data_IF_399533230597
#
_entry.id   IF_399533230597
#
_cell.length_a   1.000
_cell.length_b   1.000
_cell.length_c   1.000
_cell.angle_alpha   90.00
_cell.angle_beta   90.00
_cell.angle_gamma   90.00
#
_symmetry.space_group_name_H-M   'P 1'
#
loop_
_entity.id
_entity.type
_entity.pdbx_description
1 polymer ?
#
# COMPACT_ATOMS: atom_id res chain seq x y z
N UNK A 1 10.23 -14.52 -19.69
CA UNK A 1 9.23 -14.31 -18.70
C UNK A 1 9.64 -13.96 -17.40
N UNK A 2 10.58 -15.08 -16.49
CA UNK A 2 11.63 -15.02 -15.34
C UNK A 2 11.89 -13.48 -14.84
N UNK A 3 13.19 -12.86 -15.94
CA UNK A 3 13.96 -12.21 -15.78
C UNK A 3 12.93 -10.91 -15.38
N UNK A 4 11.68 -10.75 -16.53
CA UNK A 4 11.01 -9.79 -16.56
C UNK A 4 10.39 -9.44 -14.83
N UNK A 5 9.72 -10.40 -14.41
CA UNK A 5 9.32 -10.52 -12.79
C UNK A 5 10.80 -10.05 -11.74
N UNK A 6 11.83 -10.70 -12.05
CA UNK A 6 12.85 -10.33 -11.19
C UNK A 6 13.02 -8.68 -11.17
N UNK A 7 13.48 -8.37 -12.29
CA UNK A 7 12.98 -6.62 -12.87
C UNK A 7 12.13 -6.04 -12.24
N UNK A 8 11.21 -6.29 -12.16
CA UNK A 8 9.91 -5.27 -11.71
C UNK A 8 9.63 -5.86 -10.60
N UNK A 9 10.20 -6.90 -9.62
CA UNK A 9 10.02 -6.60 -8.62
C UNK A 9 11.41 -5.86 -7.75
N UNK A 10 12.61 -5.78 -8.30
CA UNK A 10 13.91 -5.41 -8.23
C UNK A 10 13.29 -3.64 -7.96
N UNK A 11 12.50 -2.89 -8.92
CA UNK A 11 12.10 -1.96 -9.01
C UNK A 11 10.99 -1.01 -7.93
N UNK A 12 9.66 -2.53 -7.82
CA UNK A 12 8.57 -2.16 -7.45
C UNK A 12 8.74 -2.51 -5.41
N UNK A 13 9.76 -3.21 -5.07
CA UNK A 13 9.88 -3.74 -3.81
C UNK A 13 10.51 -2.82 -2.78
N UNK A 14 11.57 -2.01 -3.36
CA UNK A 14 11.96 -0.64 -2.76
C UNK A 14 11.17 0.19 -2.06
N UNK A 15 10.32 1.00 -3.49
CA UNK A 15 9.32 1.63 -3.19
C UNK A 15 8.32 1.15 -1.90
N UNK A 16 8.02 0.08 -2.18
CA UNK A 16 7.03 -0.52 -0.82
C UNK A 16 7.57 -0.41 0.21
N UNK A 17 8.56 -0.91 0.63
CA UNK A 17 9.28 -0.81 1.81
C UNK A 17 9.31 0.56 2.04
N UNK A 18 9.90 1.58 1.47
CA UNK A 18 9.84 2.82 1.91
C UNK A 18 9.19 3.39 1.92
N UNK A 19 7.61 3.43 1.53
CA UNK A 19 6.58 3.96 2.22
C UNK A 19 5.93 2.89 3.14
N UNK A 20 6.12 2.25 3.48
CA UNK A 20 5.76 0.66 4.46
C UNK A 20 6.55 1.30 5.79
N UNK A 21 8.26 1.94 5.49
CA UNK A 21 8.96 2.07 6.39
C UNK A 21 8.21 3.57 7.38
N UNK A 22 7.84 4.52 6.17
CA UNK A 22 7.49 5.83 6.58
C UNK A 22 6.05 5.69 7.91
N UNK A 23 5.36 4.57 7.28
CA UNK A 23 4.04 4.33 8.10
C UNK A 23 4.49 3.52 9.45
N UNK A 24 5.08 2.87 9.34
CA UNK A 24 6.22 2.58 10.60
C UNK A 24 6.54 3.62 11.65
N UNK A 25 7.41 4.31 11.16
CA UNK A 25 7.46 5.66 11.62
C UNK A 25 6.45 6.25 12.39
N UNK A 26 5.68 6.78 11.94
CA UNK A 26 3.95 7.30 11.84
C UNK A 26 3.51 6.50 12.86
N UNK A 27 3.48 5.13 13.07
CA UNK A 27 2.92 4.30 13.92
C UNK A 27 3.79 4.07 15.18
N UNK A 28 5.03 4.17 14.93
CA UNK A 28 5.95 4.43 16.41
C UNK A 28 5.60 5.61 16.89
N UNK A 29 5.94 6.91 16.22
CA UNK A 29 5.23 8.50 17.11
C UNK A 29 3.51 8.68 17.31
N UNK A 30 3.06 7.77 17.17
CA UNK A 30 1.16 7.55 17.60
C UNK A 30 1.60 7.05 18.73
N UNK A 31 2.18 5.75 19.00
CA UNK A 31 2.26 5.09 20.51
C UNK A 31 2.63 5.68 21.05
N UNK A 32 4.01 6.77 20.99
CA UNK A 32 4.61 7.32 21.68
C UNK A 32 3.70 8.79 22.20
N UNK A 33 3.15 9.16 21.21
CA UNK A 33 1.91 10.09 21.75
C UNK A 33 1.13 9.97 22.52
N UNK A 34 0.58 8.81 22.41
CA UNK A 34 -1.14 8.06 22.63
C UNK A 34 -0.74 7.64 24.23
N UNK A 35 0.61 7.14 24.77
CA UNK A 35 1.13 6.51 26.02
C UNK A 35 1.64 8.17 26.90
N UNK A 36 1.53 8.92 26.72
CA UNK A 36 1.91 10.13 27.30
C UNK A 36 0.45 10.79 28.05
N UNK A 37 0.86 10.94 29.15
CA UNK A 37 -0.06 11.96 30.11
C UNK A 37 -0.14 12.94 29.96
N UNK A 38 0.03 13.61 28.87
CA UNK A 38 0.36 15.17 28.68
C UNK A 38 1.34 15.53 27.09
N UNK A 39 0.36 16.06 26.21
CA UNK A 39 1.10 16.11 24.58
C UNK A 39 1.56 17.23 24.16
N UNK A 40 2.61 17.20 23.89
CA UNK A 40 3.21 18.74 23.48
C UNK A 40 2.30 20.08 22.01
N UNK A 41 2.42 20.77 21.82
CA UNK A 41 1.39 20.87 20.86
C UNK A 41 1.99 20.90 19.53
N UNK A 42 3.39 20.52 19.60
CA UNK A 42 3.42 19.86 18.43
C UNK A 42 3.00 18.61 17.48
N UNK A 43 3.15 18.12 19.31
CA UNK A 43 2.53 16.11 19.46
C UNK A 43 1.14 16.36 18.99
N UNK A 44 0.17 17.26 19.44
CA UNK A 44 -1.17 17.55 19.08
C UNK A 44 -1.39 18.51 17.20
N UNK A 45 -0.46 18.68 17.62
CA UNK A 45 -0.54 19.49 15.79
C UNK A 45 -0.38 18.47 14.54
N UNK A 46 0.30 17.31 14.96
CA UNK A 46 0.90 16.22 14.15
C UNK A 46 -0.14 15.24 14.81
N UNK A 47 -0.92 15.19 15.75
CA UNK A 47 -1.96 14.02 15.58
C UNK A 47 -3.08 14.96 14.32
N UNK A 48 -3.73 15.68 14.36
CA UNK A 48 -4.44 16.57 13.43
C UNK A 48 -3.93 16.29 12.15
N UNK A 49 -2.72 16.52 11.63
CA UNK A 49 -2.49 16.21 10.42
C UNK A 49 -2.76 15.00 10.04
N UNK A 50 -2.58 13.91 10.72
CA UNK A 50 -2.62 12.34 10.65
C UNK A 50 -3.70 11.60 10.86
N UNK A 51 -5.09 12.32 11.73
CA UNK A 51 -6.31 12.79 11.16
C UNK A 51 -6.63 12.84 10.02
N UNK A 52 -6.16 13.77 9.76
CA UNK A 52 -6.74 14.72 8.36
C UNK A 52 -6.15 13.48 7.29
N UNK A 53 -5.20 12.82 7.18
CA UNK A 53 -4.08 12.50 6.49
C UNK A 53 -4.80 10.88 6.40
N UNK A 54 -5.17 9.86 7.42
CA UNK A 54 -6.24 9.17 7.34
C UNK A 54 -7.34 9.05 7.12
N UNK A 55 -8.37 10.09 7.02
CA UNK A 55 -9.88 10.43 6.99
C UNK A 55 -10.48 10.27 8.22
N UNK A 56 -10.08 10.22 9.35
CA UNK A 56 -10.33 9.80 10.67
C UNK A 56 -10.94 11.45 10.90
N UNK A 57 -12.36 11.85 10.43
CA UNK A 57 -13.29 12.79 10.84
C UNK A 57 -13.21 12.78 12.39
N UNK A 58 -14.00 11.73 13.11
CA UNK A 58 -13.99 11.48 14.30
C UNK A 58 -12.82 12.03 15.36
N UNK A 59 -11.52 12.29 15.22
CA UNK A 59 -10.61 12.12 16.09
C UNK A 59 -10.46 10.97 16.73
N UNK A 60 -11.17 9.96 16.24
CA UNK A 60 -11.01 8.49 17.28
C UNK A 60 -9.72 7.87 17.15
N UNK A 61 -8.89 7.48 18.23
CA UNK A 61 -7.51 7.10 17.83
C UNK A 61 -7.50 5.71 18.01
N UNK A 62 -8.32 4.91 18.12
CA UNK A 62 -8.69 3.53 18.14
C UNK A 62 -8.55 3.53 16.49
N UNK A 63 -9.46 4.04 15.53
CA UNK A 63 -9.39 4.05 14.13
C UNK A 63 -8.64 4.60 13.85
N UNK A 64 -7.76 5.54 13.99
CA UNK A 64 -6.20 6.01 13.49
C UNK A 64 -5.62 4.76 13.79
N UNK A 65 -5.35 4.34 14.56
CA UNK A 65 -4.33 3.20 14.89
C UNK A 65 -4.65 1.98 14.04
N UNK A 66 -5.81 1.45 13.70
CA UNK A 66 -6.26 0.60 13.11
C UNK A 66 -6.01 1.08 11.61
N UNK A 67 -6.41 2.15 10.96
CA UNK A 67 -5.93 2.63 9.31
C UNK A 67 -4.66 3.20 9.16
N UNK A 68 -3.88 3.57 10.15
CA UNK A 68 -2.13 3.54 10.18
C UNK A 68 -1.75 2.39 10.41
N UNK A 69 -1.34 1.65 9.50
CA UNK A 69 -0.58 0.66 9.45
C UNK A 69 -0.08 -0.25 8.10
N UNK A 70 0.72 -1.02 7.73
CA UNK A 70 1.66 -1.29 6.75
C UNK A 70 0.81 -2.66 5.82
N UNK A 71 0.94 -2.72 4.57
CA UNK A 71 0.25 -3.99 3.91
C UNK A 71 1.50 -4.57 3.57
N UNK A 72 1.63 -5.88 3.62
CA UNK A 72 2.66 -6.91 3.32
C UNK A 72 2.95 -6.55 1.96
N UNK A 73 4.88 -6.59 1.81
CA UNK A 73 5.46 -6.24 0.48
C UNK A 73 4.95 -7.28 -0.15
N UNK A 74 4.69 -8.91 0.21
CA UNK A 74 3.86 -10.04 -0.81
C UNK A 74 3.01 -9.18 -1.54
N UNK A 75 2.04 -8.85 -0.56
CA UNK A 75 0.41 -8.64 -1.21
C UNK A 75 0.50 -7.15 -2.32
N UNK A 76 1.13 -6.52 -1.68
CA UNK A 76 1.50 -5.35 -2.57
C UNK A 76 2.18 -5.32 -3.82
N UNK A 77 3.04 -6.18 -3.63
CA UNK A 77 3.83 -7.01 -4.96
C UNK A 77 2.57 -7.53 -6.49
N UNK A 78 2.17 -8.26 -5.79
CA UNK A 78 1.37 -8.98 -6.16
C UNK A 78 -0.25 -8.46 -6.56
N UNK A 79 -0.35 -7.43 -6.16
CA UNK A 79 -1.62 -6.85 -6.57
C UNK A 79 -0.74 -5.58 -7.75
N UNK A 80 0.55 -5.08 -7.67
CA UNK A 80 1.27 -4.58 -8.50
C UNK A 80 1.14 -5.19 -10.06
N UNK A 81 1.98 -6.52 -9.36
CA UNK A 81 2.14 -7.44 -10.74
C UNK A 81 0.71 -7.76 -11.41
N UNK A 82 -0.37 -8.32 -10.95
CA UNK A 82 -1.30 -8.27 -11.35
C UNK A 82 -2.52 -7.23 -11.95
N UNK A 83 -2.38 -5.92 -11.80
CA UNK A 83 -2.87 -4.57 -12.54
C UNK A 83 -1.83 -4.34 -13.51
N UNK A 84 -0.85 -4.32 -13.39
CA UNK A 84 -0.08 -4.12 -14.76
C UNK A 84 0.46 -5.34 -15.83
N UNK A 85 0.66 -6.15 -15.21
CA UNK A 85 0.86 -7.75 -16.08
C UNK A 85 2.24 -7.69 -15.74
N UNK A 86 2.70 -7.59 -15.00
CA UNK A 86 4.25 -7.43 -14.00
C UNK A 86 5.32 -5.95 -15.16
N UNK A 87 4.51 -4.77 -15.08
CA UNK A 87 4.79 -3.66 -15.61
C UNK A 87 4.79 -3.60 -17.45
N UNK A 88 4.06 -4.66 -17.89
CA UNK A 88 4.27 -4.35 -19.38
C UNK A 88 2.68 -3.34 -19.74
N UNK A 89 1.29 -2.89 -18.69
CA UNK A 89 0.73 -2.22 -18.98
C UNK A 89 1.25 -0.96 -19.56
N UNK A 90 0.19 -0.33 -20.57
CA UNK A 90 0.62 1.21 -20.83
C UNK A 90 0.62 2.11 -19.40
N UNK A 91 -0.58 1.67 -18.65
CA UNK A 91 -0.25 2.64 -17.22
C UNK A 91 0.60 2.58 -16.02
N UNK A 92 1.28 1.67 -16.48
CA UNK A 92 2.45 1.69 -15.91
C UNK A 92 3.56 2.22 -16.38
N UNK A 93 4.04 2.00 -17.77
CA UNK A 93 4.58 2.28 -18.97
C UNK A 93 4.69 4.33 -18.97
N UNK A 94 3.48 4.53 -19.06
CA UNK A 94 3.04 5.57 -19.38
C UNK A 94 2.70 6.68 -18.45
N UNK A 95 1.91 6.04 -17.45
CA UNK A 95 1.26 6.75 -16.39
C UNK A 95 1.69 6.50 -14.76
N UNK A 96 2.91 5.89 -14.65
CA UNK A 96 3.48 5.28 -13.11
C UNK A 96 2.56 4.69 -12.36
N UNK A 97 1.29 4.30 -13.05
CA UNK A 97 0.47 3.09 -12.42
C UNK A 97 0.23 2.18 -12.34
N UNK A 98 1.26 1.78 -10.96
CA UNK A 98 1.37 0.40 -10.51
C UNK A 98 -0.05 0.13 -10.34
N UNK A 99 -1.64 0.18 -9.91
CA UNK A 99 -2.14 -0.42 -8.69
C UNK A 99 -3.88 0.20 -9.65
N UNK A 100 -3.84 0.38 -10.49
CA UNK A 100 -5.13 0.81 -11.57
C UNK A 100 -6.03 1.86 -10.78
N UNK A 101 -5.75 2.61 -9.80
CA UNK A 101 -6.55 3.49 -9.43
C UNK A 101 -7.21 4.44 -10.11
N UNK A 102 -8.17 4.75 -9.96
CA UNK A 102 -9.41 5.48 -10.95
C UNK A 102 -9.07 6.98 -10.56
N UNK A 103 -9.50 8.01 -11.34
CA UNK A 103 -9.85 9.36 -10.71
C UNK A 103 -11.09 10.24 -11.48
N UNK A 104 -11.94 10.66 -11.21
CA UNK A 104 -12.73 11.86 -11.95
C UNK A 104 -12.44 12.59 -12.17
N UNK A 105 -11.11 13.58 -11.45
CA UNK A 105 -10.61 14.95 -11.72
C UNK A 105 -9.38 14.63 -11.66
N UNK A 106 -8.72 15.28 -12.18
CA UNK A 106 -7.14 16.08 -12.42
C UNK A 106 -6.67 14.86 -14.01
N UNK A 107 -5.11 14.84 -14.12
CA UNK A 107 -4.75 14.00 -14.67
C UNK A 107 -4.72 12.16 -14.79
N UNK A 108 -4.90 12.13 -15.95
CA UNK A 108 -5.28 10.61 -15.99
C UNK A 108 -5.26 9.83 -17.73
N UNK A 109 -4.66 8.81 -17.64
CA UNK A 109 -4.95 7.55 -19.17
C UNK A 109 -6.17 7.42 -19.50
N UNK A 110 -6.68 7.42 -20.61
CA UNK A 110 -8.11 7.23 -20.53
C UNK A 110 -7.36 5.36 -20.87
N UNK A 111 -8.46 4.27 -20.63
CA UNK A 111 -8.58 3.31 -21.33
C UNK A 111 -8.77 3.18 -22.44
N UNK A 112 -8.60 2.13 -23.48
CA UNK A 112 -8.25 2.46 -25.23
C UNK A 112 -9.84 2.43 -25.46
N UNK A 113 -10.67 1.19 -24.64
CA UNK A 113 -11.95 0.87 -25.20
C UNK A 113 -12.97 1.71 -23.70
N UNK A 114 -12.23 3.02 -23.32
CA UNK A 114 -13.50 3.34 -22.59
C UNK A 114 -14.87 3.93 -23.33
N UNK A 115 -16.00 3.58 -22.80
CA UNK A 115 -17.07 4.10 -22.80
C UNK A 115 -17.07 5.84 -22.93
N UNK A 116 -17.00 6.35 -24.45
CA UNK A 116 -17.52 7.51 -24.47
C UNK A 116 -18.35 8.46 -22.99
N UNK A 117 -19.22 7.93 -22.50
CA UNK A 117 -19.75 8.25 -21.27
C UNK A 117 -19.50 7.93 -20.01
N UNK A 118 -18.63 7.44 -20.01
CA UNK A 118 -17.27 6.79 -18.36
C UNK A 118 -16.58 8.02 -18.12
N UNK A 119 -16.53 9.09 -17.60
CA UNK A 119 -15.78 10.26 -17.64
C UNK A 119 -14.25 9.81 -16.46
N UNK A 120 -14.10 8.41 -16.23
CA UNK A 120 -13.43 7.75 -15.27
C UNK A 120 -12.09 7.51 -16.08
N UNK A 121 -10.50 7.91 -15.26
CA UNK A 121 -9.25 8.03 -16.08
C UNK A 121 -8.78 7.04 -15.29
N UNK A 122 -7.34 6.26 -15.35
CA UNK A 122 -6.40 5.75 -14.55
C UNK A 122 -5.59 6.91 -14.01
N UNK A 123 -5.39 7.14 -12.69
CA UNK A 123 -4.31 7.81 -12.07
C UNK A 123 -3.45 7.83 -13.09
N UNK A 124 -2.49 9.33 -13.54
CA UNK A 124 -1.07 9.31 -14.07
C UNK A 124 0.05 10.03 -12.50
N UNK A 125 0.73 9.48 -12.67
CA UNK A 125 2.13 9.86 -11.32
C UNK A 125 2.93 10.43 -11.70
N UNK A 126 3.39 11.26 -11.35
CA UNK A 126 4.98 11.64 -11.41
C UNK A 126 6.24 11.05 -11.64
N UNK A 127 5.99 9.94 -10.53
CA UNK A 127 7.01 9.20 -10.32
C UNK A 127 6.09 7.36 -9.33
N UNK A 128 6.57 6.60 -10.04
CA UNK A 128 6.10 5.64 -9.24
C UNK A 128 6.11 4.92 -7.73
N UNK A 129 6.67 5.74 -7.45
CA UNK A 129 6.15 5.63 -5.42
C UNK A 129 5.38 6.83 -5.10
N UNK A 130 4.94 7.32 -6.30
CA UNK A 130 3.68 8.36 -5.83
C UNK A 130 2.29 7.23 -5.97
N UNK A 131 2.70 6.43 -6.63
CA UNK A 131 1.40 5.26 -6.89
C UNK A 131 1.34 4.48 -5.36
N UNK A 132 2.81 3.90 -5.56
CA UNK A 132 2.77 2.74 -4.16
C UNK A 132 1.89 3.93 -2.84
N UNK A 133 2.35 5.22 -2.81
CA UNK A 133 1.85 5.66 -1.62
C UNK A 133 0.57 5.87 -1.95
N UNK A 134 0.10 6.32 -2.94
CA UNK A 134 -1.55 6.36 -2.76
C UNK A 134 -2.40 5.05 -2.82
N UNK A 135 -1.89 4.19 -3.14
CA UNK A 135 -2.45 2.90 -3.17
C UNK A 135 -2.40 2.43 -1.42
N UNK A 136 -1.36 2.68 -0.92
CA UNK A 136 -1.37 2.57 0.91
C UNK A 136 -2.49 3.09 1.09
N UNK A 137 -2.53 4.20 1.02
CA UNK A 137 -3.73 5.34 1.34
C UNK A 137 -4.91 4.89 0.86
N UNK A 138 -5.14 4.16 -0.28
CA UNK A 138 -6.40 4.01 -0.11
C UNK A 138 -6.66 2.83 0.12
N UNK A 139 -6.07 1.48 0.65
CA UNK A 139 -6.89 0.68 1.47
C UNK A 139 -6.37 1.03 2.98
N UNK A 140 -6.01 2.05 3.18
CA UNK A 140 -6.09 2.40 4.61
C UNK A 140 -6.79 3.44 5.07
N UNK A 141 -7.63 3.90 4.28
CA UNK A 141 -8.26 5.11 4.20
C UNK A 141 -10.31 4.98 3.59
N UNK A 142 -10.08 4.26 2.51
CA UNK A 142 -11.66 3.70 1.65
C UNK A 142 -12.45 2.55 2.11
N UNK A 143 -13.91 3.10 2.65
CA UNK A 143 -14.53 2.32 3.00
C UNK A 143 -14.72 0.78 2.30
N UNK A 144 -14.42 0.32 1.46
CA UNK A 144 -14.19 -0.81 0.71
C UNK A 144 -13.49 -2.01 1.38
N UNK A 145 -12.54 -1.12 2.47
CA UNK A 145 -11.27 -2.37 2.95
C UNK A 145 -10.76 -2.02 4.06
N UNK A 146 -12.62 -1.64 4.57
CA UNK A 146 -12.92 -1.81 6.11
C UNK A 146 -12.28 -3.16 7.06
N UNK A 147 -12.71 -4.44 6.22
CA UNK A 147 -12.74 -5.50 6.67
C UNK A 147 -11.36 -6.31 6.41
N UNK A 148 -10.67 -5.62 5.43
CA UNK A 148 -9.16 -5.92 5.63
C UNK A 148 -8.13 -5.14 6.55
N UNK A 149 -8.66 -3.98 6.60
CA UNK A 149 -7.67 -3.10 7.98
C UNK A 149 -8.59 -3.71 9.52
N UNK A 150 -9.79 -4.57 10.20
CA UNK A 150 -10.26 -5.20 11.12
C UNK A 150 -9.43 -6.72 10.77
N UNK A 151 -9.35 -7.77 10.00
CA UNK A 151 -8.20 -8.29 9.47
C UNK A 151 -6.54 -8.72 10.12
N UNK A 152 -6.59 -7.00 9.95
CA UNK A 152 -5.31 -6.86 10.35
C UNK A 152 -4.91 -6.53 11.30
N UNK A 153 -5.84 -5.71 11.95
CA UNK A 153 -5.77 -5.37 13.45
C UNK A 153 -5.60 -6.36 14.54
N UNK A 154 -6.64 -7.55 14.13
CA UNK A 154 -7.10 -9.08 14.88
C UNK A 154 -5.62 -9.78 14.86
N UNK A 155 -4.88 -9.32 13.75
CA UNK A 155 -3.19 -9.96 13.55
C UNK A 155 -2.28 -9.57 14.75
N UNK A 156 -2.86 -8.15 14.46
CA UNK A 156 -1.36 -7.54 15.24
C UNK A 156 -2.04 -7.64 16.58
N UNK A 157 -3.58 -7.55 17.31
CA UNK A 157 -4.07 -8.41 18.58
C UNK A 157 -3.42 -9.69 19.28
N UNK A 158 -3.26 -10.43 18.26
CA UNK A 158 -2.55 -11.69 18.46
C UNK A 158 -1.59 -12.25 18.19
N UNK A 159 -0.27 -10.75 18.41
CA UNK A 159 0.98 -10.99 17.93
C UNK A 159 1.60 -11.97 16.74
N UNK A 160 0.83 -11.59 15.57
CA UNK A 160 0.74 -12.46 14.29
C UNK A 160 1.37 -11.84 13.60
N UNK A 161 2.49 -12.38 12.67
CA UNK A 161 2.92 -11.68 11.42
C UNK A 161 1.73 -11.22 10.53
N UNK A 162 1.76 -10.31 9.77
CA UNK A 162 1.12 -9.80 8.79
C UNK A 162 1.00 -10.84 7.77
N UNK A 163 -0.02 -11.70 7.39
CA UNK A 163 -0.09 -12.67 6.54
C UNK A 163 -0.76 -12.17 5.34
N UNK A 164 0.14 -11.99 4.17
CA UNK A 164 -0.56 -11.77 2.85
C UNK A 164 -1.43 -12.93 2.02
N UNK A 165 -1.57 -13.71 2.27
CA UNK A 165 -2.69 -14.99 1.96
C UNK A 165 -3.61 -15.04 2.65
N UNK A 166 -3.57 -14.40 4.21
CA UNK A 166 -5.09 -14.05 4.95
C UNK A 166 -5.51 -12.70 4.41
N UNK A 167 -5.13 -12.14 4.38
CA UNK A 167 -5.06 -10.18 4.27
C UNK A 167 -5.65 -10.22 2.51
N UNK A 168 -5.01 -11.17 2.27
CA UNK A 168 -5.89 -10.77 0.42
C UNK A 168 -7.00 -11.44 0.06
N UNK A 169 -7.83 -12.40 1.51
CA UNK A 169 -8.86 -12.35 0.77
C UNK A 169 -9.92 -11.47 1.54
N UNK A 170 -9.83 -10.06 1.79
CA UNK A 170 -10.60 -9.24 2.34
C UNK A 170 -10.53 -7.98 1.03
N UNK A 171 -10.21 -8.26 0.27
CA UNK A 171 -9.75 -7.25 -1.31
C UNK A 171 -10.65 -7.85 -2.57
N UNK A 172 -11.76 -8.45 -2.36
CA UNK A 172 -13.03 -8.98 -3.34
C UNK A 172 -13.64 -7.71 -3.74
N UNK A 173 -13.53 -6.71 -3.02
CA UNK A 173 -13.81 -5.36 -3.15
C UNK A 173 -13.21 -4.51 -4.58
N UNK A 174 -11.86 -4.83 -4.51
CA UNK A 174 -10.67 -4.26 -5.10
C UNK A 174 -10.78 -4.59 -6.94
N UNK A 175 -11.43 -5.77 -7.09
CA UNK A 175 -12.13 -5.49 -8.77
C UNK A 175 -13.28 -6.21 -8.88
N UNK A 176 -14.42 -5.99 -10.11
CA UNK A 176 -15.43 -6.45 -10.33
C UNK A 176 -15.59 -8.17 -10.19
N UNK A 177 -14.14 -8.10 -10.02
CA UNK A 177 -14.56 -10.08 -10.44
C UNK A 177 -14.17 -11.05 -8.86
N UNK A 178 -14.45 -10.31 -7.92
CA UNK A 178 -14.73 -10.18 -6.33
C UNK A 178 -13.94 -11.35 -5.91
N UNK A 179 -14.11 -12.47 -6.14
CA UNK A 179 -13.22 -13.74 -5.01
C UNK A 179 -12.24 -14.60 -6.20
N UNK A 180 -12.77 -14.29 -7.70
CA UNK A 180 -11.95 -14.58 -8.62
C UNK A 180 -10.32 -13.71 -8.78
N UNK A 181 -10.46 -12.29 -8.47
CA UNK A 181 -9.21 -11.55 -8.12
C UNK A 181 -8.57 -12.19 -6.80
N UNK A 182 -9.06 -12.36 -5.61
CA UNK A 182 -8.44 -12.94 -4.34
C UNK A 182 -7.86 -14.27 -4.49
N UNK A 183 -8.68 -14.80 -5.34
CA UNK A 183 -7.70 -16.41 -5.77
C UNK A 183 -6.68 -16.06 -6.31
N UNK A 184 -6.65 -15.06 -7.37
CA UNK A 184 -5.34 -14.75 -8.27
C UNK A 184 -4.25 -14.02 -7.77
N UNK A 185 -4.71 -13.47 -6.77
CA UNK A 185 -3.06 -13.00 -5.80
C UNK A 185 -2.30 -13.41 -5.17
N UNK A 186 -3.56 -14.55 -4.59
CA UNK A 186 -2.96 -16.12 -3.51
C UNK A 186 -2.16 -16.66 -4.43
N UNK A 187 -2.30 -16.95 -5.57
CA UNK A 187 -1.71 -17.52 -6.97
C UNK A 187 -0.45 -16.99 -6.93
N UNK A 188 -0.32 -15.67 -7.44
CA UNK A 188 0.56 -14.86 -7.67
C UNK A 188 1.93 -14.97 -6.22
N UNK A 189 1.22 -14.77 -5.55
CA UNK A 189 2.14 -14.49 -4.04
C UNK A 189 3.03 -15.98 -4.16
N UNK A 190 2.05 -16.87 -3.85
CA UNK A 190 2.86 -18.39 -3.66
C UNK A 190 3.73 -19.30 -4.96
N UNK A 191 3.02 -19.00 -5.73
CA UNK A 191 3.72 -18.87 -7.29
C UNK A 191 5.25 -18.51 -7.48
N UNK A 192 5.54 -17.17 -7.17
CA UNK A 192 6.62 -16.53 -7.19
C UNK A 192 7.45 -16.32 -5.90
N UNK A 193 6.69 -17.21 -4.75
CA UNK A 193 7.65 -16.97 -3.51
C UNK A 193 7.30 -15.98 -2.49
N UNK A 194 6.59 -14.83 -3.02
CA UNK A 194 6.93 -13.41 -2.62
C UNK A 194 7.06 -13.10 -1.22
N UNK A 195 6.59 -14.47 -0.03
CA UNK A 195 6.58 -13.85 1.20
C UNK A 195 8.02 -13.78 1.11
N UNK A 196 8.67 -14.17 0.78
CA UNK A 196 10.35 -14.23 0.95
C UNK A 196 10.61 -13.19 0.87
N UNK A 197 10.12 -11.99 0.32
CA UNK A 197 10.35 -10.46 0.61
C UNK A 197 9.70 -9.73 1.78
N UNK A 198 8.63 -10.25 2.27
CA UNK A 198 7.95 -9.51 3.73
C UNK A 198 8.48 -8.98 4.71
N UNK A 199 10.20 -9.64 4.67
CA UNK A 199 10.90 -9.47 5.81
C UNK A 199 12.57 -8.40 5.69
N UNK A 200 12.36 -8.18 3.92
CA UNK A 200 13.20 -7.31 3.25
C UNK A 200 13.43 -5.77 3.97
N UNK A 201 14.53 -5.52 3.84
CA UNK A 201 14.74 -4.25 4.40
C UNK A 201 15.99 -3.42 2.68
N UNK A 202 15.33 -1.97 3.06
CA UNK A 202 16.45 -1.21 2.50
C UNK A 202 17.34 -0.94 2.72
N UNK A 203 19.06 -1.16 2.46
CA UNK A 203 20.02 -1.04 2.82
C UNK A 203 19.90 0.34 3.31
N UNK A 204 21.29 0.12 4.77
CA UNK A 204 21.40 2.28 5.36
C UNK A 204 21.47 3.15 3.54
N UNK A 205 21.82 4.03 3.57
CA UNK A 205 22.37 5.21 2.96
C UNK A 205 24.12 4.96 2.62
N UNK A 206 24.33 5.42 2.19
CA UNK A 206 26.01 5.07 1.76
C UNK A 206 26.94 5.96 2.99
N UNK A 207 26.37 6.63 3.59
CA UNK A 207 27.06 7.34 4.81
C UNK A 207 26.98 6.43 5.87
N UNK A 208 26.11 5.51 5.76
CA UNK A 208 25.87 4.56 7.06
C UNK A 208 26.99 3.52 6.51
N UNK A 209 26.80 2.71 5.93
CA UNK A 209 28.05 2.25 5.30
C UNK A 209 29.43 1.91 5.46
N UNK A 210 29.67 3.20 4.99
CA UNK A 210 31.66 3.75 5.61
C UNK A 210 32.04 3.46 7.07
N UNK A 211 30.59 3.22 7.82
CA UNK A 211 31.18 2.95 9.15
C UNK A 211 30.69 1.77 9.37
N UNK A 212 30.36 0.59 9.20
CA UNK A 212 30.12 -0.69 8.83
C UNK A 212 31.48 -1.47 8.39
N UNK A 213 32.46 -0.85 7.75
CA UNK A 213 33.49 -1.28 6.97
C UNK A 213 34.78 -1.01 7.92
#
# INVERSE_FOLDING_TARGET
IKKRKEFFIQIVLPLIIQENNNIRLDRKTLFTVINKSNNSEAEKDWLEKKFKQYGVRSRDLSTLKIRMDVIPESLAIAQAAKETGWGTSRFAQEGNALFGQWTWSGEGLKPKNADKNKGHKVMKFLILRLSVKAYLRNLNTHSSYRDLRKARAKLRDLEKPLDSLILSKYLDKYAETGKYYTDVLQKIIKQNNLKDFDEARLLPESKDLESLI
#
